data_IF_302650372457
#
_entry.id   IF_302650372457
#
_cell.length_a   1.000
_cell.length_b   1.000
_cell.length_c   1.000
_cell.angle_alpha   90.00
_cell.angle_beta   90.00
_cell.angle_gamma   90.00
#
_symmetry.space_group_name_H-M   'P 1'
#
loop_
_entity.id
_entity.type
_entity.pdbx_description
1 polymer ?
#
# COMPACT_ATOMS: atom_id res chain seq x y z
N UNK A 1 4.92 1.68 -11.10
CA UNK A 1 3.63 1.27 -9.82
C UNK A 1 3.90 1.87 -9.06
N UNK A 2 1.96 1.97 -8.44
CA UNK A 2 1.67 3.46 -7.14
C UNK A 2 1.86 2.50 -5.94
N UNK A 3 2.36 1.51 -5.68
CA UNK A 3 1.67 0.71 -4.31
C UNK A 3 2.09 1.31 -3.45
N UNK A 4 3.01 2.38 -2.67
CA UNK A 4 3.09 3.43 -1.71
C UNK A 4 1.95 3.93 -1.42
N UNK A 5 1.58 4.59 -2.44
CA UNK A 5 0.12 5.91 -2.30
C UNK A 5 -0.97 5.23 -2.28
N UNK A 6 -1.17 3.74 -2.63
CA UNK A 6 -2.13 2.81 -2.31
C UNK A 6 -2.07 2.19 -0.91
N UNK A 7 -1.10 2.02 -0.52
CA UNK A 7 -1.04 2.29 1.15
C UNK A 7 -1.36 2.92 1.91
N UNK A 8 -0.88 4.05 1.36
CA UNK A 8 -0.95 5.34 2.29
C UNK A 8 -2.82 5.76 2.10
N UNK A 9 -3.26 5.64 1.31
CA UNK A 9 -5.06 5.97 0.93
C UNK A 9 -5.62 4.93 1.86
N UNK A 10 -5.16 4.05 1.83
CA UNK A 10 -5.93 2.55 2.66
C UNK A 10 -5.83 3.27 4.42
N UNK A 11 -4.71 3.16 4.33
CA UNK A 11 -3.87 3.03 5.99
C UNK A 11 -4.63 4.59 6.99
N UNK A 12 -4.78 6.02 5.36
CA UNK A 12 -4.90 6.71 5.89
C UNK A 12 -6.42 6.58 6.56
N UNK A 13 -7.33 6.63 5.73
CA UNK A 13 -8.52 5.76 5.63
C UNK A 13 -9.24 5.29 6.84
N UNK A 14 -8.34 4.10 7.15
CA UNK A 14 -8.57 3.11 8.26
C UNK A 14 -8.41 3.55 9.46
N UNK A 15 -6.82 4.54 9.57
CA UNK A 15 -6.87 5.39 11.00
C UNK A 15 -7.48 6.45 11.20
N UNK A 16 -8.59 7.32 10.11
CA UNK A 16 -9.57 8.00 10.11
C UNK A 16 -10.49 7.21 11.19
N UNK A 17 -10.96 6.00 10.47
CA UNK A 17 -11.54 4.93 11.34
C UNK A 17 -11.92 5.43 12.99
N UNK A 18 -10.53 4.89 13.52
CA UNK A 18 -9.90 4.73 14.50
C UNK A 18 -9.52 6.04 15.52
N UNK A 19 -9.80 7.28 14.50
CA UNK A 19 -8.77 8.41 15.34
C UNK A 19 -10.53 9.18 16.48
N UNK A 20 -11.40 8.63 16.58
CA UNK A 20 -12.63 9.16 17.42
C UNK A 20 -12.71 10.75 17.00
N UNK A 21 -12.75 11.04 15.69
CA UNK A 21 -12.86 12.36 15.53
C UNK A 21 -12.24 13.66 16.57
N UNK A 22 -11.13 13.38 17.11
CA UNK A 22 -9.67 14.65 17.37
C UNK A 22 -9.26 14.96 16.48
N UNK A 23 -9.76 15.89 16.26
CA UNK A 23 -9.55 17.32 15.27
C UNK A 23 -8.28 17.32 14.62
N UNK A 24 -7.05 17.29 15.63
CA UNK A 24 -5.57 17.58 14.94
C UNK A 24 -5.22 16.54 14.50
N UNK A 25 -5.76 15.13 14.45
CA UNK A 25 -5.33 13.96 13.99
C UNK A 25 -5.97 13.46 12.50
N UNK A 26 -7.56 14.32 12.54
CA UNK A 26 -8.14 14.08 11.47
C UNK A 26 -7.80 14.89 10.30
N UNK A 27 -7.08 16.17 10.86
CA UNK A 27 -7.04 17.30 9.73
C UNK A 27 -5.13 16.91 9.20
N UNK A 28 -4.34 16.20 10.33
CA UNK A 28 -3.72 15.35 9.67
C UNK A 28 -3.11 14.34 8.83
N UNK A 29 -4.58 13.06 8.71
CA UNK A 29 -5.11 11.96 8.21
C UNK A 29 -5.31 12.91 6.97
N UNK A 30 -5.79 14.00 7.10
CA UNK A 30 -6.79 14.50 5.27
C UNK A 30 -5.32 14.83 4.39
N UNK A 31 -4.48 15.69 5.03
CA UNK A 31 -2.90 16.02 4.41
C UNK A 31 -2.38 14.75 3.73
N UNK A 32 -2.20 13.47 4.74
CA UNK A 32 -1.77 12.43 4.19
C UNK A 32 -2.21 12.02 3.31
N UNK A 33 -3.81 11.40 3.60
CA UNK A 33 -4.26 11.36 2.32
C UNK A 33 -4.26 12.36 0.90
N UNK A 34 -4.07 13.36 1.00
CA UNK A 34 -4.33 14.21 -0.34
C UNK A 34 -2.89 14.20 -0.93
N UNK A 35 -1.75 13.86 0.09
CA UNK A 35 -0.14 13.72 -0.39
C UNK A 35 0.00 12.63 -0.88
N UNK A 36 -0.54 11.83 -0.46
CA UNK A 36 -0.91 10.40 -1.06
C UNK A 36 -1.44 9.96 -2.32
N UNK A 37 -2.54 10.74 -2.48
CA UNK A 37 -3.11 10.44 -3.93
C UNK A 37 -2.31 11.20 -4.96
N UNK A 38 -1.60 12.51 -4.43
CA UNK A 38 -0.90 13.31 -5.21
C UNK A 38 0.10 12.60 -6.02
N UNK A 39 0.59 12.03 -5.20
CA UNK A 39 1.57 10.98 -5.33
C UNK A 39 1.21 10.18 -5.81
N UNK A 40 0.43 9.37 -5.95
CA UNK A 40 -0.22 8.28 -6.84
C UNK A 40 -0.77 8.68 -8.39
N UNK A 41 -1.39 9.57 -8.22
CA UNK A 41 -1.75 10.42 -9.57
C UNK A 41 -0.24 10.50 -10.41
N UNK A 42 0.89 10.73 -9.81
CA UNK A 42 1.63 11.29 -10.77
C UNK A 42 3.10 10.10 -11.14
N UNK A 43 2.61 9.10 -10.10
CA UNK A 43 3.40 7.62 -10.24
C UNK A 43 2.74 7.09 -11.30
N UNK A 44 1.53 7.15 -11.87
CA UNK A 44 0.31 6.41 -12.88
C UNK A 44 1.03 7.19 -14.27
N UNK A 45 1.27 8.73 -13.97
CA UNK A 45 1.91 9.19 -15.27
C UNK A 45 3.04 8.79 -15.61
N UNK A 46 3.96 8.65 -14.37
CA UNK A 46 5.35 8.44 -14.76
C UNK A 46 5.37 6.72 -15.25
N UNK A 47 4.39 6.06 -14.61
CA UNK A 47 4.33 4.36 -15.40
C UNK A 47 3.76 4.36 -16.66
N UNK A 48 3.16 5.35 -16.79
CA UNK A 48 2.92 5.11 -18.42
C UNK A 48 3.48 5.60 -19.32
N UNK A 49 4.60 7.01 -18.69
CA UNK A 49 5.37 7.22 -19.55
C UNK A 49 6.82 6.29 -19.73
N UNK A 50 6.83 5.72 -18.93
CA UNK A 50 7.73 4.43 -18.97
C UNK A 50 7.69 3.25 -19.62
N UNK A 51 6.13 3.24 -19.62
CA UNK A 51 5.99 1.90 -20.67
C UNK A 51 6.25 2.50 -22.33
N UNK A 52 5.75 3.13 -22.35
CA UNK A 52 6.36 4.11 -24.08
C UNK A 52 7.57 4.42 -24.18
N UNK A 53 8.02 4.71 -23.43
CA UNK A 53 9.75 4.61 -23.36
C UNK A 53 10.39 3.45 -23.69
N UNK A 54 10.11 2.43 -22.81
CA UNK A 54 10.61 0.71 -23.18
C UNK A 54 9.99 0.33 -24.59
N UNK A 55 8.25 0.29 -24.73
CA UNK A 55 7.74 0.07 -26.07
C UNK A 55 8.40 0.62 -27.45
N UNK A 56 8.92 2.35 -26.79
CA UNK A 56 9.51 2.88 -28.42
C UNK A 56 11.19 2.65 -28.59
N UNK A 57 11.66 1.72 -27.73
CA UNK A 57 12.48 1.28 -27.97
C UNK A 57 14.28 2.36 -27.01
N UNK A 58 13.75 3.08 -26.57
CA UNK A 58 14.27 3.64 -25.65
C UNK A 58 15.10 5.15 -26.06
N UNK A 59 13.34 5.75 -26.69
CA UNK A 59 14.13 6.71 -27.94
C UNK A 59 13.35 8.16 -26.95
N UNK A 60 13.86 8.85 -27.07
CA UNK A 60 12.33 10.24 -26.64
C UNK A 60 11.29 10.62 -27.96
N UNK A 61 11.36 10.05 -29.05
CA UNK A 61 10.60 10.29 -29.83
C UNK A 61 9.40 9.35 -29.97
N UNK A 62 9.22 8.21 -28.74
CA UNK A 62 8.24 7.50 -29.00
C UNK A 62 7.62 8.23 -27.48
N UNK A 63 8.09 8.98 -27.14
CA UNK A 63 6.44 9.90 -25.83
C UNK A 63 5.76 10.54 -26.82
N UNK A 64 5.94 11.01 -28.25
CA UNK A 64 4.79 11.40 -29.12
C UNK A 64 4.56 10.74 -29.72
N UNK A 65 4.76 9.36 -29.60
CA UNK A 65 4.24 8.10 -30.58
C UNK A 65 2.68 7.76 -30.44
N UNK A 66 1.65 8.31 -30.71
CA UNK A 66 -0.01 8.18 -30.85
C UNK A 66 -0.65 7.09 -30.50
N UNK A 67 0.02 6.36 -31.99
CA UNK A 67 -0.72 4.37 -31.73
C UNK A 67 -0.25 3.84 -30.34
N UNK A 68 1.33 4.22 -30.56
CA UNK A 68 1.50 3.51 -28.99
C UNK A 68 1.15 3.72 -27.71
N UNK A 69 0.85 4.65 -27.15
CA UNK A 69 -0.16 5.43 -26.59
C UNK A 69 -1.40 4.66 -26.38
N UNK A 70 -2.56 5.15 -27.59
CA UNK A 70 -3.74 4.68 -27.61
C UNK A 70 -3.16 3.13 -27.63
N UNK A 71 -2.55 2.55 -28.39
CA UNK A 71 -2.52 0.91 -27.80
C UNK A 71 -2.45 0.31 -26.64
N UNK A 72 -1.71 1.18 -25.44
CA UNK A 72 -1.09 0.90 -24.03
C UNK A 72 -2.33 1.60 -23.19
N UNK A 73 -3.27 2.22 -23.77
CA UNK A 73 -4.59 2.87 -22.52
C UNK A 73 -5.29 1.50 -23.45
N UNK A 74 -5.62 1.00 -24.35
CA UNK A 74 -6.78 0.08 -24.66
C UNK A 74 -6.55 -1.38 -23.98
N UNK A 75 -5.16 -1.40 -23.07
CA UNK A 75 -4.71 -2.38 -23.01
C UNK A 75 -5.10 -2.33 -21.33
N UNK A 76 -5.17 -3.97 -20.76
CA UNK A 76 -5.59 -4.38 -18.99
C UNK A 76 -4.71 -3.26 -18.37
N UNK A 77 -3.68 -2.70 -18.44
CA UNK A 77 -2.45 -2.02 -17.87
C UNK A 77 -3.52 -0.32 -17.57
N UNK A 78 -3.79 -0.39 -19.27
CA UNK A 78 -4.47 0.93 -19.49
C UNK A 78 -5.91 1.08 -18.51
N UNK A 79 -6.85 0.05 -18.67
CA UNK A 79 -7.67 0.12 -17.36
C UNK A 79 -7.02 0.22 -15.96
N UNK A 80 -6.28 -0.93 -15.84
CA UNK A 80 -5.71 -0.46 -14.45
C UNK A 80 -5.62 0.97 -13.80
N UNK A 81 -4.51 1.79 -14.99
CA UNK A 81 -4.38 3.40 -14.65
C UNK A 81 -5.48 3.97 -14.38
N UNK A 82 -6.50 3.80 -15.28
CA UNK A 82 -7.51 4.68 -15.38
C UNK A 82 -8.73 4.86 -14.09
N UNK A 83 -8.71 3.45 -13.62
CA UNK A 83 -9.32 3.25 -12.66
C UNK A 83 -8.44 3.75 -11.03
N UNK A 84 -7.05 3.64 -11.39
CA UNK A 84 -6.60 3.96 -10.24
C UNK A 84 -6.48 5.99 -10.27
N UNK A 85 -6.33 6.15 -11.28
CA UNK A 85 -6.10 7.68 -11.36
C UNK A 85 -7.77 8.27 -11.01
N UNK A 86 -8.81 7.84 -11.13
CA UNK A 86 -10.36 8.50 -10.88
C UNK A 86 -10.11 8.04 -9.30
N UNK A 87 -10.18 7.07 -8.88
CA UNK A 87 -9.78 6.68 -7.57
C UNK A 87 -9.02 7.63 -6.74
N UNK A 88 -7.40 7.86 -7.37
CA UNK A 88 -6.98 9.28 -6.28
C UNK A 88 -7.34 10.39 -6.75
N UNK A 89 -8.02 10.76 -7.90
CA UNK A 89 -8.43 12.27 -7.83
C UNK A 89 -9.89 12.17 -6.98
N UNK A 90 -10.73 10.87 -6.62
CA UNK A 90 -11.54 10.84 -5.73
C UNK A 90 -11.32 11.31 -3.90
N UNK A 91 -10.11 10.57 -3.88
CA UNK A 91 -9.41 10.38 -2.66
C UNK A 91 -8.41 12.22 -2.39
N UNK A 92 -8.49 12.70 -3.37
CA UNK A 92 -7.91 14.41 -3.62
C UNK A 92 -8.74 14.96 -3.14
N UNK A 93 -9.93 14.80 -4.13
CA UNK A 93 -10.80 15.99 -3.86
C UNK A 93 -11.45 15.65 -2.63
N UNK A 94 -11.83 14.48 -2.27
CA UNK A 94 -12.32 13.60 -0.72
C UNK A 94 -11.58 14.46 0.19
N UNK A 95 -10.36 14.66 0.31
CA UNK A 95 -9.98 15.07 1.32
C UNK A 95 -9.48 16.76 1.31
N UNK A 96 -10.11 17.73 0.94
CA UNK A 96 -10.00 19.20 0.56
C UNK A 96 -10.91 19.51 1.79
N UNK A 97 -10.58 20.94 2.46
CA UNK A 97 -11.41 21.14 3.81
C UNK A 97 -12.57 21.85 3.15
N UNK A 98 -12.66 22.03 1.55
CA UNK A 98 -14.03 22.81 1.81
C UNK A 98 -15.09 22.33 1.39
N UNK A 99 -15.48 20.62 1.80
CA UNK A 99 -15.81 19.72 1.73
C UNK A 99 -16.49 19.58 3.22
N UNK A 100 -18.03 19.42 2.89
CA UNK A 100 -18.90 18.80 4.04
C UNK A 100 -18.48 17.27 4.30
N UNK A 101 -18.47 16.73 5.82
CA UNK A 101 -17.61 15.59 6.45
C UNK A 101 -17.69 14.38 5.94
N UNK A 102 -19.15 14.25 5.71
CA UNK A 102 -19.92 13.31 4.90
C UNK A 102 -19.79 12.88 3.56
N UNK A 103 -19.50 14.00 2.65
CA UNK A 103 -19.49 14.03 1.37
C UNK A 103 -17.86 13.22 1.22
N UNK A 104 -16.87 13.76 1.64
CA UNK A 104 -15.56 13.72 1.97
C UNK A 104 -15.07 12.52 2.49
N UNK A 105 -15.83 11.88 3.82
CA UNK A 105 -15.39 10.34 3.95
C UNK A 105 -16.41 9.27 2.53
N UNK A 106 -17.37 9.75 2.13
CA UNK A 106 -17.76 8.89 0.82
C UNK A 106 -17.02 8.64 -0.29
N UNK A 107 -16.68 9.93 -0.44
CA UNK A 107 -15.07 10.22 -1.67
C UNK A 107 -14.60 9.61 -1.50
N UNK A 108 -13.39 9.69 -0.31
CA UNK A 108 -12.21 8.99 0.12
C UNK A 108 -12.48 7.23 0.06
N UNK A 109 -13.91 7.15 0.69
CA UNK A 109 -13.97 5.24 0.46
C UNK A 109 -14.29 5.18 -0.89
N UNK A 110 -14.96 5.53 -2.00
CA UNK A 110 -15.21 5.46 -3.03
C UNK A 110 -14.03 5.41 -3.87
N UNK A 111 -13.06 6.42 -3.95
CA UNK A 111 -11.69 6.28 -4.51
C UNK A 111 -11.06 5.43 -4.09
N UNK A 112 -10.80 5.32 -2.95
CA UNK A 112 -10.05 3.65 -2.46
C UNK A 112 -10.92 2.31 -2.68
N UNK A 113 -11.90 2.27 -2.89
CA UNK A 113 -12.00 1.18 -3.68
C UNK A 113 -11.61 0.99 -4.55
N UNK A 114 -11.97 2.48 -5.81
CA UNK A 114 -11.43 2.41 -7.05
C UNK A 114 -9.94 1.84 -7.21
N UNK A 115 -9.28 2.53 -6.20
CA UNK A 115 -7.55 2.32 -6.21
C UNK A 115 -7.50 0.94 -6.05
N UNK A 116 -7.75 -0.03 -5.40
CA UNK A 116 -7.90 -1.40 -4.88
C UNK A 116 -8.52 -2.41 -6.06
N UNK A 117 -9.28 -1.59 -6.37
CA UNK A 117 -10.33 -2.65 -7.70
C UNK A 117 -9.10 -2.33 -8.72
N UNK A 118 -8.15 -0.93 -9.06
CA UNK A 118 -7.42 -1.46 -10.30
C UNK A 118 -6.69 -2.79 -10.69
N UNK A 119 -6.11 -3.03 -9.37
CA UNK A 119 -5.12 -4.18 -9.16
C UNK A 119 -6.09 -5.85 -9.82
N UNK A 120 -7.45 -5.60 -9.93
CA UNK A 120 -7.73 -6.13 -10.65
C UNK A 120 -7.33 -6.34 -11.98
N UNK A 121 -7.17 -5.56 -12.55
CA UNK A 121 -6.56 -5.33 -14.15
C UNK A 121 -5.31 -5.22 -14.20
N UNK A 122 -4.28 -5.82 -13.14
CA UNK A 122 -2.74 -6.05 -12.92
C UNK A 122 -2.31 -6.91 -14.13
N UNK A 123 -1.43 -6.44 -15.37
CA UNK A 123 -1.46 -7.35 -16.01
C UNK A 123 -0.81 -8.69 -16.23
N UNK A 124 0.22 -8.78 -14.96
CA UNK A 124 0.78 -10.30 -15.34
C UNK A 124 -0.86 -11.21 -14.31
N UNK A 125 -1.33 -10.95 -13.81
CA UNK A 125 -2.77 -11.63 -13.34
C UNK A 125 -3.84 -11.90 -14.53
N UNK A 126 -3.67 -11.36 -14.95
CA UNK A 126 -5.27 -11.72 -16.44
C UNK A 126 -5.49 -12.68 -17.01
N UNK A 127 -4.75 -13.37 -17.44
CA UNK A 127 -4.94 -15.03 -18.00
C UNK A 127 -4.80 -15.76 -16.24
N UNK A 128 -5.01 -15.51 -15.13
CA UNK A 128 -5.15 -16.23 -13.89
C UNK A 128 -6.59 -16.22 -13.92
N UNK A 129 -7.05 -17.31 -12.72
CA UNK A 129 -8.22 -17.57 -12.48
C UNK A 129 -8.67 -16.48 -11.21
N UNK A 130 -9.96 -16.52 -11.38
CA UNK A 130 -10.34 -14.78 -10.44
C UNK A 130 -10.42 -14.94 -9.00
N UNK A 131 -9.91 -16.29 -8.14
CA UNK A 131 -9.32 -16.09 -6.94
C UNK A 131 -7.57 -15.66 -6.37
N UNK A 132 -7.09 -15.93 -7.36
CA UNK A 132 -5.74 -15.12 -7.79
C UNK A 132 -5.99 -13.47 -7.53
N UNK A 133 -6.58 -12.91 -7.99
CA UNK A 133 -6.97 -11.30 -8.18
C UNK A 133 -7.93 -11.12 -7.09
N UNK A 134 -8.99 -12.07 -6.39
CA UNK A 134 -8.61 -11.59 -5.01
C UNK A 134 -8.25 -11.70 -4.04
N UNK A 135 -7.44 -12.69 -3.99
CA UNK A 135 -6.06 -12.79 -3.45
C UNK A 135 -5.32 -11.88 -3.25
N UNK A 136 -5.05 -11.25 -4.64
CA UNK A 136 -4.31 -9.92 -4.86
C UNK A 136 -5.20 -8.72 -4.52
N UNK A 137 -6.42 -8.53 -4.46
CA UNK A 137 -6.97 -7.56 -3.97
C UNK A 137 -7.21 -7.36 -1.69
N UNK A 138 -7.15 -8.75 -1.65
CA UNK A 138 -7.17 -9.00 -0.12
C UNK A 138 -5.65 -9.07 0.44
N UNK A 139 -4.62 -9.08 -0.35
CA UNK A 139 -3.25 -8.88 0.06
C UNK A 139 -3.21 -7.05 0.19
N UNK A 140 -2.99 -6.95 -0.97
CA UNK A 140 -3.25 -4.97 -1.31
C UNK A 140 -4.06 -4.39 -0.20
N UNK A 141 -5.38 -4.38 0.27
CA UNK A 141 -6.22 -4.05 1.64
C UNK A 141 -4.98 -4.36 3.17
N UNK A 142 -4.95 -5.71 2.73
CA UNK A 142 -4.11 -6.05 4.40
C UNK A 142 -3.09 -5.43 4.84
N UNK A 143 -2.25 -5.21 3.67
CA UNK A 143 -0.77 -4.14 3.22
C UNK A 143 -1.03 -2.91 3.40
N UNK A 144 -2.11 -2.09 3.12
CA UNK A 144 -2.49 -0.97 3.30
C UNK A 144 -2.96 -0.40 4.39
N UNK A 145 -3.50 -1.53 4.94
CA UNK A 145 -3.85 -1.09 6.45
C UNK A 145 -2.93 -0.99 7.40
N UNK A 146 -2.12 -1.98 7.23
CA UNK A 146 -0.71 -1.96 7.87
C UNK A 146 0.19 -1.28 7.66
N UNK A 147 1.09 -1.28 6.59
CA UNK A 147 2.20 -0.75 6.32
C UNK A 147 1.59 0.95 6.38
N UNK A 148 0.40 1.16 5.44
CA UNK A 148 -0.18 2.90 4.91
C UNK A 148 0.09 3.36 6.61
N UNK A 149 -0.63 2.94 7.44
CA UNK A 149 -1.17 3.28 9.14
C UNK A 149 0.13 3.47 9.92
N UNK A 150 1.24 3.00 9.52
CA UNK A 150 2.89 3.14 10.41
C UNK A 150 2.96 4.99 10.21
N UNK A 151 3.26 5.61 9.10
CA UNK A 151 3.02 6.87 9.49
C UNK A 151 2.15 7.59 10.29
N UNK A 152 0.77 7.67 9.88
CA UNK A 152 -0.55 7.65 11.17
C UNK A 152 -0.21 7.59 12.18
N UNK A 153 0.21 6.19 12.77
CA UNK A 153 -0.26 5.98 14.01
C UNK A 153 1.82 6.09 14.67
N UNK A 154 2.49 6.58 14.24
CA UNK A 154 3.90 7.49 14.41
C UNK A 154 3.30 8.52 14.89
N UNK A 155 2.41 9.59 13.89
CA UNK A 155 2.07 11.11 14.31
C UNK A 155 0.90 10.75 15.33
N UNK A 156 0.29 9.63 15.98
CA UNK A 156 -0.33 9.29 17.22
C UNK A 156 0.51 9.06 18.39
N UNK A 157 1.77 8.61 17.85
CA UNK A 157 2.75 9.07 19.51
C UNK A 157 3.03 10.32 19.88
N UNK A 158 2.94 11.46 19.04
CA UNK A 158 3.45 12.99 19.12
C UNK A 158 2.17 13.55 19.82
N UNK A 159 1.04 13.17 19.99
CA UNK A 159 0.12 14.24 20.54
C UNK A 159 -0.17 13.64 22.15
N UNK A 160 -0.34 14.63 22.93
CA UNK A 160 -0.57 14.89 24.33
C UNK A 160 -1.45 14.23 25.00
N UNK A 161 -2.80 13.75 24.63
CA UNK A 161 -3.66 12.73 24.48
C UNK A 161 -3.30 11.32 24.98
N UNK A 162 -2.68 11.29 25.78
CA UNK A 162 -1.69 9.42 26.17
C UNK A 162 -2.84 8.60 26.11
N UNK A 163 -4.02 8.86 27.09
CA UNK A 163 -4.95 7.83 27.23
C UNK A 163 -5.48 7.75 25.77
N UNK A 164 -6.05 8.57 25.11
CA UNK A 164 -6.49 8.22 23.31
C UNK A 164 -5.29 7.79 22.49
N UNK A 165 -4.04 8.21 22.78
CA UNK A 165 -3.08 7.73 21.68
C UNK A 165 -2.97 5.83 22.24
N UNK A 166 -3.32 5.29 23.65
CA UNK A 166 -2.62 4.30 24.17
C UNK A 166 -4.76 3.24 23.53
N UNK A 167 -5.30 4.23 23.76
CA UNK A 167 -6.77 3.19 22.59
C UNK A 167 -6.57 3.07 20.97
N UNK A 168 -5.96 4.19 20.87
CA UNK A 168 -6.21 4.15 19.43
C UNK A 168 -5.22 2.54 18.76
N UNK A 169 -3.75 2.91 19.77
CA UNK A 169 -2.82 1.83 19.64
C UNK A 169 -3.22 0.27 19.66
N UNK A 170 -4.56 0.22 20.99
CA UNK A 170 -4.50 -0.86 21.53
C UNK A 170 -6.23 -1.52 20.29
N UNK A 171 -7.10 -0.66 19.64
CA UNK A 171 -7.95 -0.92 18.52
C UNK A 171 -7.03 -1.34 17.35
N UNK A 172 -5.93 -0.93 17.00
CA UNK A 172 -5.21 -1.15 15.81
C UNK A 172 -4.73 -2.48 16.48
N UNK A 173 -3.69 -2.68 17.23
CA UNK A 173 -3.17 -3.99 17.46
C UNK A 173 -4.14 -5.05 17.42
N UNK A 174 -6.07 -4.95 17.56
CA UNK A 174 -6.91 -6.08 18.28
C UNK A 174 -7.39 -5.93 16.64
N UNK A 175 -7.14 -5.12 15.81
CA UNK A 175 -7.85 -5.48 14.34
C UNK A 175 -7.01 -5.82 13.49
N UNK A 176 -5.26 -5.83 13.98
CA UNK A 176 -4.52 -6.68 13.03
C UNK A 176 -4.37 -8.08 13.65
N UNK A 177 -4.79 -8.75 14.40
CA UNK A 177 -4.77 -10.23 14.38
C UNK A 177 -5.95 -10.57 13.30
N UNK A 178 -6.82 -10.20 12.87
CA UNK A 178 -7.77 -10.44 11.24
C UNK A 178 -6.85 -9.76 9.96
N UNK A 179 -6.32 -8.91 9.87
CA UNK A 179 -5.77 -8.63 8.57
C UNK A 179 -4.78 -9.18 8.08
N UNK A 180 -3.37 -9.01 9.59
CA UNK A 180 -2.20 -10.05 9.51
C UNK A 180 -2.60 -11.47 8.83
N UNK A 181 -2.83 -12.37 9.75
CA UNK A 181 -3.25 -13.65 8.88
C UNK A 181 -4.12 -13.40 7.07
N UNK A 182 -5.06 -12.89 7.49
CA UNK A 182 -5.30 -12.99 5.83
C UNK A 182 -4.15 -12.46 4.78
N UNK A 183 -3.33 -11.09 5.04
CA UNK A 183 -2.67 -11.16 4.46
C UNK A 183 -1.29 -11.80 3.97
N UNK A 184 -1.17 -12.89 5.05
CA UNK A 184 -0.19 -13.98 5.24
C UNK A 184 -0.43 -15.44 4.55
N UNK A 185 -2.15 -15.13 4.34
CA UNK A 185 -2.95 -16.78 3.47
C UNK A 185 -2.89 -16.18 2.02
N UNK A 186 -3.20 -14.54 1.84
CA UNK A 186 -3.11 -13.97 0.50
C UNK A 186 -2.20 -14.54 -0.12
N UNK A 187 -0.49 -13.74 0.71
CA UNK A 187 0.27 -13.77 0.03
C UNK A 187 0.93 -15.30 -0.19
N UNK A 188 1.34 -16.54 0.34
CA UNK A 188 1.05 -17.40 0.43
C UNK A 188 0.51 -18.10 -0.63
N UNK A 189 -0.62 -18.15 -0.59
CA UNK A 189 -1.96 -18.22 -2.07
C UNK A 189 -1.41 -18.04 -3.29
N UNK A 190 -1.19 -16.75 -2.96
CA UNK A 190 -0.28 -15.73 -4.91
C UNK A 190 1.06 -16.85 -5.08
N UNK A 191 1.88 -17.00 -3.76
CA UNK A 191 3.16 -17.62 -4.24
C UNK A 191 3.13 -19.05 -4.75
N UNK A 192 2.40 -19.80 -4.07
CA UNK A 192 1.69 -21.21 -4.63
C UNK A 192 1.54 -21.20 -5.86
N UNK A 193 0.79 -20.61 -6.49
CA UNK A 193 0.26 -19.60 -7.94
C UNK A 193 1.59 -19.44 -9.27
N UNK A 194 2.54 -18.65 -8.52
CA UNK A 194 2.82 -18.11 -8.93
C UNK A 194 4.26 -19.51 -9.44
N UNK A 195 4.75 -19.70 -8.52
CA UNK A 195 5.84 -20.90 -8.47
C UNK A 195 5.31 -22.05 -8.91
N UNK A 196 6.05 -22.94 -9.88
CA UNK A 196 5.31 -24.11 -10.33
C UNK A 196 6.07 -25.15 -9.68
N UNK A 197 7.77 -24.78 -9.23
CA UNK A 197 8.66 -25.12 -8.41
C UNK A 197 9.05 -24.28 -7.84
N UNK A 198 9.42 -24.77 -6.04
CA UNK A 198 9.93 -24.25 -4.91
C UNK A 198 11.31 -24.58 -5.49
N UNK A 199 11.63 -24.94 -6.12
CA UNK A 199 13.26 -25.39 -6.39
C UNK A 199 13.94 -23.87 -7.15
N UNK A 200 13.09 -23.13 -7.66
CA UNK A 200 13.48 -22.09 -8.20
C UNK A 200 13.44 -20.94 -7.62
N UNK A 201 12.95 -20.93 -6.33
CA UNK A 201 13.23 -19.89 -5.11
C UNK A 201 14.51 -19.95 -4.19
N UNK A 202 15.38 -20.95 -4.80
CA UNK A 202 16.81 -20.94 -3.96
C UNK A 202 17.64 -20.76 -5.56
N UNK A 203 17.25 -21.28 -6.72
CA UNK A 203 17.88 -21.38 -7.86
C UNK A 203 18.12 -20.33 -8.67
N UNK A 204 16.87 -19.09 -8.86
CA UNK A 204 17.05 -18.15 -9.50
C UNK A 204 16.79 -17.03 -9.14
N UNK A 205 16.94 -15.89 -9.77
CA UNK A 205 17.28 -14.28 -9.33
C UNK A 205 15.93 -13.80 -8.86
N UNK A 206 14.62 -14.60 -9.41
CA UNK A 206 13.30 -13.73 -8.43
C UNK A 206 13.05 -14.57 -7.88
N UNK A 207 13.77 -15.84 -7.67
CA UNK A 207 13.38 -16.64 -5.97
C UNK A 207 14.08 -16.13 -5.21
N UNK A 208 15.28 -15.99 -5.01
CA UNK A 208 16.10 -14.58 -4.11
C UNK A 208 15.85 -13.80 -3.70
N UNK A 209 14.78 -12.72 -4.57
CA UNK A 209 14.46 -11.42 -4.59
C UNK A 209 12.85 -12.21 -3.70
N UNK A 210 12.33 -13.19 -3.53
CA UNK A 210 11.37 -13.85 -3.17
C UNK A 210 11.50 -13.97 -1.52
N UNK A 211 12.70 -14.49 -1.35
CA UNK A 211 13.20 -14.96 0.05
C UNK A 211 13.40 -13.49 0.71
N UNK A 212 13.94 -12.82 -0.17
CA UNK A 212 14.83 -11.10 0.76
C UNK A 212 13.45 -10.94 1.22
N UNK A 213 12.19 -10.51 0.42
CA UNK A 213 10.59 -10.27 1.11
C UNK A 213 10.42 -11.33 2.05
N UNK A 214 10.18 -12.58 1.66
CA UNK A 214 10.06 -13.17 3.03
C UNK A 214 10.45 -12.53 4.05
N UNK A 215 11.91 -12.68 4.33
CA UNK A 215 12.85 -12.85 5.15
C UNK A 215 12.34 -11.25 6.16
N UNK A 216 12.15 -9.80 4.98
CA UNK A 216 11.75 -8.77 5.72
C UNK A 216 10.31 -8.79 6.08
N UNK A 217 9.46 -9.54 6.04
CA UNK A 217 8.24 -9.59 6.01
C UNK A 217 7.89 -10.55 7.38
N UNK A 218 8.73 -11.77 7.82
CA UNK A 218 9.14 -12.19 9.15
C UNK A 218 9.79 -10.96 10.34
N UNK A 219 11.01 -9.94 9.79
CA UNK A 219 11.09 -9.31 10.56
C UNK A 219 9.74 -8.04 10.82
N UNK A 220 8.91 -7.49 10.08
CA UNK A 220 7.94 -6.97 9.86
C UNK A 220 6.99 -7.40 10.83
N UNK A 221 6.89 -8.82 10.98
CA UNK A 221 5.99 -9.29 11.66
C UNK A 221 6.67 -9.55 13.53
N UNK A 222 7.96 -9.74 13.48
CA UNK A 222 8.82 -9.75 14.59
C UNK A 222 8.29 -8.08 15.35
N UNK A 223 8.52 -7.26 14.79
CA UNK A 223 8.54 -5.92 15.12
C UNK A 223 7.12 -5.78 15.77
N UNK A 224 6.35 -5.91 14.89
CA UNK A 224 4.36 -5.85 15.19
C UNK A 224 3.82 -6.10 16.35
N UNK A 225 4.60 -7.59 16.39
CA UNK A 225 4.70 -8.53 17.44
C UNK A 225 4.93 -7.90 18.69
N UNK A 226 6.15 -7.18 18.91
CA UNK A 226 7.05 -6.53 19.51
C UNK A 226 5.82 -5.94 20.09
N UNK A 227 5.69 -4.67 19.27
CA UNK A 227 5.11 -3.62 19.42
C UNK A 227 3.55 -4.01 20.37
N UNK A 228 2.73 -4.97 19.49
CA UNK A 228 1.25 -5.27 20.04
C UNK A 228 1.57 -5.91 21.66
N UNK A 229 2.65 -7.01 21.83
CA UNK A 229 2.67 -7.75 22.98
C UNK A 229 3.26 -7.36 24.21
N UNK A 230 4.31 -6.25 24.02
CA UNK A 230 5.23 -5.80 24.93
C UNK A 230 4.69 -4.34 24.91
N UNK A 231 5.28 -3.46 23.72
CA UNK A 231 5.48 -1.84 23.82
C UNK A 231 3.82 -1.57 24.25
N UNK A 232 3.18 -1.97 23.37
CA UNK A 232 1.41 -1.31 23.51
C UNK A 232 0.95 -1.30 24.83
N UNK A 233 1.34 -2.92 25.78
CA UNK A 233 0.45 -2.63 26.97
C UNK A 233 0.94 -2.55 28.09
N UNK A 234 2.07 -1.79 27.93
CA UNK A 234 3.10 -0.93 28.71
C UNK A 234 3.10 0.55 29.00
N UNK A 235 2.47 0.70 27.73
CA UNK A 235 2.23 2.53 27.85
C UNK A 235 1.28 3.50 29.31
N UNK A 236 1.40 4.38 29.73
CA UNK A 236 2.07 5.41 28.38
C UNK A 236 3.07 6.01 29.13
N UNK A 237 4.18 5.69 29.71
CA UNK A 237 5.65 5.48 30.15
C UNK A 237 6.24 6.03 29.31
N UNK A 238 7.23 7.82 29.53
CA UNK A 238 7.69 8.12 28.32
C UNK A 238 9.12 7.29 27.87
N UNK A 239 9.93 6.64 28.44
CA UNK A 239 10.67 5.40 27.79
C UNK A 239 10.01 4.56 26.62
N UNK A 240 8.53 3.98 27.28
CA UNK A 240 7.98 3.13 26.48
C UNK A 240 7.62 3.98 25.10
N UNK A 241 7.10 4.95 24.80
CA UNK A 241 6.18 6.09 24.01
C UNK A 241 7.78 5.89 23.27
N UNK A 242 9.20 6.40 23.77
CA UNK A 242 10.23 6.46 22.69
C UNK A 242 10.74 5.29 22.10
N UNK A 243 10.41 4.45 22.63
CA UNK A 243 10.70 3.18 22.33
C UNK A 243 9.41 2.37 20.85
N UNK A 244 8.28 2.68 21.34
CA UNK A 244 7.27 2.62 20.68
C UNK A 244 7.38 3.29 19.02
N UNK A 245 7.91 4.49 19.15
CA UNK A 245 8.12 5.07 18.02
C UNK A 245 9.33 5.10 17.27
N UNK A 246 10.59 4.18 17.71
CA UNK A 246 11.00 3.71 16.76
C UNK A 246 11.39 2.51 16.17
N UNK A 247 10.69 1.81 17.12
CA UNK A 247 10.01 0.70 16.92
C UNK A 247 8.86 0.87 15.00
N UNK A 248 8.02 1.65 15.64
CA UNK A 248 7.34 2.05 13.94
C UNK A 248 8.53 2.52 12.77
N UNK A 249 9.64 3.33 13.34
CA UNK A 249 10.24 4.37 12.17
C UNK A 249 11.18 3.05 11.45
N UNK A 250 11.63 1.88 12.07
CA UNK A 250 12.24 0.56 11.57
C UNK A 250 11.35 0.03 11.03
N UNK A 251 9.75 -0.32 11.35
CA UNK A 251 8.73 -0.48 10.59
C UNK A 251 8.57 0.07 9.16
N UNK A 252 8.47 0.96 9.51
CA UNK A 252 8.09 2.07 7.90
C UNK A 252 9.45 1.93 7.13
N UNK A 253 10.84 1.73 7.50
CA UNK A 253 11.90 1.21 6.56
C UNK A 253 11.75 -0.21 6.18
N UNK A 254 11.98 -1.02 7.44
CA UNK A 254 11.45 -2.23 6.50
C UNK A 254 10.44 -2.40 5.64
N UNK A 255 9.34 -1.83 5.67
CA UNK A 255 8.20 -1.79 5.04
C UNK A 255 8.67 -1.08 3.82
N UNK A 256 8.90 0.08 3.52
CA UNK A 256 9.39 0.70 2.25
C UNK A 256 10.09 -0.33 1.10
N UNK A 257 11.36 -1.40 2.46
CA UNK A 257 12.47 -2.32 1.52
C UNK A 257 11.50 -3.11 0.91
N UNK A 258 10.58 -3.77 1.53
CA UNK A 258 9.31 -4.62 1.03
C UNK A 258 8.98 -4.08 -0.26
N UNK A 259 8.36 -2.91 -0.38
CA UNK A 259 7.24 -2.39 -1.25
C UNK A 259 8.49 -2.11 -2.39
N UNK A 260 9.29 -1.44 -2.29
CA UNK A 260 10.96 -1.22 -2.87
C UNK A 260 11.09 -2.62 -3.86
N UNK A 261 11.55 -3.62 -3.15
CA UNK A 261 11.62 -5.01 -3.40
C UNK A 261 10.32 -5.79 -4.57
N UNK A 262 9.30 -5.37 -3.85
CA UNK A 262 8.10 -5.52 -4.83
C UNK A 262 7.93 -5.23 -6.29
N UNK A 263 8.31 -3.66 -6.46
CA UNK A 263 8.76 -2.83 -7.31
C UNK A 263 9.43 -3.31 -8.31
N UNK A 264 10.58 -3.81 -7.54
CA UNK A 264 12.08 -4.39 -8.46
C UNK A 264 11.53 -5.52 -8.98
N UNK A 265 10.72 -6.15 -8.25
CA UNK A 265 10.35 -7.38 -8.81
C UNK A 265 9.05 -7.79 -9.66
N UNK A 266 8.43 -6.59 -9.98
CA UNK A 266 7.63 -6.48 -10.90
C UNK A 266 7.94 -5.82 -12.27
N UNK A 267 9.10 -4.64 -11.89
CA UNK A 267 9.59 -4.05 -13.32
C UNK A 267 10.17 -5.17 -14.33
N UNK A 268 10.83 -6.31 -13.01
CA UNK A 268 12.06 -7.35 -13.98
C UNK A 268 11.40 -8.43 -14.30
N UNK A 269 10.26 -9.20 -13.81
CA UNK A 269 9.46 -10.22 -14.36
C UNK A 269 8.65 -9.40 -15.94
N UNK A 270 8.20 -7.83 -15.98
CA UNK A 270 7.77 -7.05 -17.18
C UNK A 270 8.60 -6.96 -18.12
N UNK A 271 10.19 -7.41 -17.66
CA UNK A 271 10.81 -7.28 -18.75
C UNK A 271 11.69 -8.67 -19.37
N UNK A 272 10.63 -10.07 -18.65
CA UNK A 272 11.53 -10.81 -19.05
C UNK A 272 10.22 -11.78 -20.18
N UNK A 273 9.17 -11.02 -20.69
CA UNK A 273 8.56 -11.55 -21.48
C UNK A 273 7.44 -10.39 -22.53
#
# INVERSE_FOLDING_TARGET
MFYAATAAVIGGLFLRGLSENHTGIVEWLRCYIRWGSLIGMISIVISCLSQLFMFGGLSISSLSDWDTLTMLLDSTLGWSWGLAFIGFLGCFVGALDKIKNSTCLQLVTSGTFLVVLSFWFAGHLVDSHWYVHLSLLIHVVAIGMWLGSLLPLWKVTTIADLELMRRIMLKFGKIALFFIPALLIAGLFMLLFLLDDFRLLFQDSYGQTMLAKLFAVTLLLGLGALNKLVLVPRLPTADIVYRLRKSIVIEMVVGGLVLGLTALATAIIGLER
#
